data_IF_035865428487
#
_entry.id   IF_035865428487
#
_cell.length_a   1.000
_cell.length_b   1.000
_cell.length_c   1.000
_cell.angle_alpha   90.00
_cell.angle_beta   90.00
_cell.angle_gamma   90.00
#
_symmetry.space_group_name_H-M   'P 1'
#
loop_
_entity.id
_entity.type
_entity.pdbx_description
1 polymer ?
#
# COMPACT_ATOMS: atom_id res chain seq x y z
N UNK A 1 8.02 -22.97 24.36
CA UNK A 1 8.85 -21.73 22.88
C UNK A 1 7.61 -21.67 21.83
N UNK A 2 6.91 -21.45 21.88
CA UNK A 2 6.09 -21.37 20.82
C UNK A 2 6.85 -20.48 19.41
N UNK A 3 7.23 -21.38 18.67
CA UNK A 3 8.10 -20.63 17.39
C UNK A 3 6.47 -20.09 16.41
N UNK A 4 6.69 -18.91 16.52
CA UNK A 4 4.94 -18.58 15.87
C UNK A 4 5.67 -17.84 14.12
N UNK A 5 5.26 -18.95 13.29
CA UNK A 5 6.14 -18.52 11.90
C UNK A 5 4.93 -17.48 11.40
N UNK A 6 5.49 -16.83 10.89
CA UNK A 6 4.47 -15.69 10.12
C UNK A 6 3.78 -16.11 9.30
N UNK A 7 2.69 -16.12 8.18
CA UNK A 7 1.68 -16.73 7.39
C UNK A 7 1.75 -15.55 6.52
N UNK A 8 1.42 -15.88 5.22
CA UNK A 8 1.17 -15.36 3.88
C UNK A 8 0.25 -13.80 4.45
N UNK A 9 -1.02 -14.84 4.94
CA UNK A 9 -2.33 -13.61 5.68
C UNK A 9 -1.87 -12.55 6.70
N UNK A 10 -0.39 -12.87 7.42
CA UNK A 10 -0.07 -11.75 7.95
C UNK A 10 0.29 -10.88 7.66
N UNK A 11 1.32 -11.28 6.10
CA UNK A 11 2.17 -10.05 5.35
C UNK A 11 0.86 -9.42 4.82
N UNK A 12 -0.29 -10.35 4.63
CA UNK A 12 -1.08 -9.27 3.81
C UNK A 12 -1.80 -7.94 4.03
N UNK A 13 -1.79 -8.83 5.57
CA UNK A 13 -2.84 -8.25 6.06
C UNK A 13 -1.52 -6.58 6.44
N UNK A 14 -0.32 -6.80 7.57
CA UNK A 14 0.35 -5.70 7.44
C UNK A 14 0.45 -4.62 5.87
N UNK A 15 0.67 -5.31 4.54
CA UNK A 15 0.70 -4.76 3.52
C UNK A 15 -0.94 -3.96 3.34
N UNK A 16 -1.77 -4.18 3.72
CA UNK A 16 -2.89 -3.16 3.41
C UNK A 16 -2.93 -2.43 4.78
N UNK A 17 -2.51 -2.50 5.99
CA UNK A 17 -2.26 -1.10 6.82
C UNK A 17 -1.55 -0.23 6.29
N UNK A 18 -0.33 -0.71 5.94
CA UNK A 18 0.32 0.20 4.62
C UNK A 18 -0.39 1.20 3.47
N UNK A 19 -1.13 0.02 3.03
CA UNK A 19 -1.71 0.51 1.55
C UNK A 19 -2.88 1.83 2.03
N UNK A 20 -3.42 1.58 3.53
CA UNK A 20 -4.36 2.23 4.54
C UNK A 20 -3.71 3.67 4.60
N UNK A 21 -2.64 3.23 5.16
CA UNK A 21 -1.48 4.89 5.59
C UNK A 21 -1.23 5.54 4.25
N UNK A 22 -0.89 4.83 3.69
CA UNK A 22 -0.61 5.50 1.90
C UNK A 22 -1.54 6.42 1.88
N UNK A 23 -2.91 5.89 0.97
CA UNK A 23 -4.24 6.37 0.97
C UNK A 23 -4.51 7.31 1.57
N UNK A 24 -4.75 7.58 3.20
CA UNK A 24 -4.69 8.72 4.20
C UNK A 24 -3.74 9.51 3.82
N UNK A 25 -2.57 9.57 3.37
CA UNK A 25 -1.43 10.65 3.07
C UNK A 25 -1.97 11.13 1.50
N UNK A 26 -2.66 10.81 0.74
CA UNK A 26 -3.08 10.99 -0.69
C UNK A 26 -3.87 11.33 -0.83
N UNK A 27 -5.22 10.86 0.10
CA UNK A 27 -6.36 11.78 0.23
C UNK A 27 -6.25 13.22 0.95
N UNK A 28 -5.29 13.11 1.95
CA UNK A 28 -5.24 14.23 2.81
C UNK A 28 -4.48 15.32 2.24
N UNK A 29 -3.76 15.31 1.40
CA UNK A 29 -3.00 15.97 0.14
C UNK A 29 -3.10 16.48 -1.07
N UNK A 30 -4.39 15.50 -1.62
CA UNK A 30 -5.12 15.70 -2.64
C UNK A 30 -4.05 15.19 -4.13
N UNK A 31 -3.47 13.77 -3.85
CA UNK A 31 -2.65 13.31 -4.70
C UNK A 31 -3.56 11.86 -5.18
N UNK A 32 -3.25 11.52 -6.69
CA UNK A 32 -3.76 10.90 -7.27
C UNK A 32 -2.49 9.50 -7.18
N UNK A 33 -3.24 8.26 -7.32
CA UNK A 33 -2.59 6.72 -7.48
C UNK A 33 -3.75 5.67 -7.73
N UNK A 34 -3.09 5.26 -8.51
CA UNK A 34 -4.10 4.42 -9.25
C UNK A 34 -3.21 2.75 -8.55
N UNK A 35 -4.04 1.89 -7.81
CA UNK A 35 -3.33 0.15 -7.87
C UNK A 35 -2.57 -0.09 -8.72
N UNK A 36 -1.88 -0.56 -8.97
CA UNK A 36 -1.44 -1.57 -10.47
C UNK A 36 -1.13 -2.92 -10.64
N UNK A 37 -0.53 -3.44 -11.54
CA UNK A 37 -0.27 -4.84 -11.47
C UNK A 37 -1.63 -6.15 -10.77
N UNK A 38 -1.27 -6.59 -10.26
CA UNK A 38 -1.12 -7.84 -8.90
C UNK A 38 -2.15 -7.25 -8.29
N UNK A 39 -1.94 -5.95 -7.78
CA UNK A 39 -2.75 -5.22 -6.64
C UNK A 39 -4.19 -4.84 -6.93
N UNK A 40 -4.51 -4.45 -8.11
CA UNK A 40 -5.67 -3.83 -9.21
C UNK A 40 -6.04 -4.94 -9.34
N UNK A 41 -5.69 -6.19 -10.03
CA UNK A 41 -5.97 -7.30 -10.90
C UNK A 41 -7.15 -7.71 -9.25
N UNK A 42 -5.65 -8.33 -8.21
CA UNK A 42 -7.10 -8.71 -7.15
C UNK A 42 -8.43 -7.75 -6.35
N UNK A 43 -7.60 -6.84 -6.03
CA UNK A 43 -8.98 -5.89 -5.56
C UNK A 43 -10.34 -6.15 -6.59
N UNK A 44 -10.49 -5.84 -7.67
CA UNK A 44 -11.25 -6.05 -8.74
C UNK A 44 -11.84 -8.02 -8.76
N UNK A 45 -11.23 -8.59 -8.98
CA UNK A 45 -11.29 -10.33 -9.13
C UNK A 45 -11.59 -11.27 -7.43
N UNK A 46 -10.70 -10.91 -6.84
CA UNK A 46 -11.10 -11.55 -5.49
C UNK A 46 -11.58 -10.65 -4.68
N UNK A 47 -11.65 -9.54 -4.27
CA UNK A 47 -12.65 -8.53 -3.68
C UNK A 47 -11.12 -8.01 -2.79
N UNK A 48 -9.67 -8.32 -2.76
CA UNK A 48 -8.73 -8.70 -2.15
C UNK A 48 -7.00 -8.79 -2.91
N UNK A 49 -6.53 -9.05 -2.08
CA UNK A 49 -5.21 -9.66 -2.29
C UNK A 49 -5.45 -10.97 -3.21
N UNK A 50 -4.95 -11.43 -4.71
CA UNK A 50 -4.40 -12.81 -5.09
C UNK A 50 -4.06 -13.64 -3.53
N UNK A 51 -5.00 -14.53 -3.66
CA UNK A 51 -4.40 -15.69 -2.84
C UNK A 51 -2.94 -15.98 -2.51
N UNK A 52 -2.21 -15.60 -3.75
CA UNK A 52 -0.56 -15.83 -3.54
C UNK A 52 0.37 -14.52 -3.69
N UNK A 53 -0.36 -13.60 -3.91
CA UNK A 53 0.58 -12.44 -3.88
C UNK A 53 1.41 -12.05 -2.41
N UNK A 54 2.33 -11.61 -2.57
CA UNK A 54 3.25 -11.31 -1.13
C UNK A 54 3.72 -9.87 -1.32
N UNK A 55 3.11 -8.98 -2.34
CA UNK A 55 3.19 -7.75 -2.23
C UNK A 55 2.02 -6.40 -2.66
N UNK A 56 2.24 -5.30 -2.54
CA UNK A 56 1.64 -4.02 -3.00
C UNK A 56 1.78 -3.23 -4.33
N UNK A 57 1.55 -3.04 -5.29
CA UNK A 57 1.50 -2.34 -6.34
C UNK A 57 0.80 -0.93 -5.97
N UNK A 58 1.11 0.59 -6.47
CA UNK A 58 0.67 1.54 -6.69
C UNK A 58 1.38 2.17 -7.67
N UNK A 59 0.98 3.07 -8.74
CA UNK A 59 1.83 4.00 -9.31
C UNK A 59 0.96 5.47 -9.39
N UNK A 60 1.67 6.66 -9.87
CA UNK A 60 1.50 7.85 -9.65
C UNK A 60 2.07 8.15 -11.05
N UNK A 61 1.41 9.44 -11.78
CA UNK A 61 1.72 10.23 -12.43
C UNK A 61 3.08 11.03 -11.84
N UNK A 62 3.85 11.74 -12.67
CA UNK A 62 5.14 12.20 -11.89
C UNK A 62 5.28 13.33 -10.94
N UNK A 63 3.91 14.32 -11.43
CA UNK A 63 4.04 15.22 -10.74
C UNK A 63 3.68 14.98 -9.39
N UNK A 64 2.36 13.83 -9.12
CA UNK A 64 1.89 13.55 -8.04
C UNK A 64 3.08 12.63 -6.82
N UNK A 65 3.77 11.92 -7.65
CA UNK A 65 5.28 11.21 -6.49
C UNK A 65 6.04 12.14 -6.45
N UNK A 66 6.27 13.17 -7.20
CA UNK A 66 6.99 14.40 -6.70
C UNK A 66 6.70 14.94 -4.92
N UNK A 67 5.57 15.35 -5.33
CA UNK A 67 4.94 15.84 -4.16
C UNK A 67 4.39 14.78 -3.17
N UNK A 68 3.88 13.80 -3.80
CA UNK A 68 4.13 12.54 -2.29
C UNK A 68 5.72 12.96 -1.86
N UNK A 69 6.63 12.44 -2.15
CA UNK A 69 8.08 12.91 -1.48
C UNK A 69 8.05 13.97 -0.56
N UNK A 70 7.79 14.81 -0.97
CA UNK A 70 7.80 16.12 -0.17
C UNK A 70 6.66 15.91 1.07
N UNK A 71 5.38 15.57 1.07
CA UNK A 71 4.40 15.67 1.93
C UNK A 71 5.03 14.15 2.88
N UNK A 72 5.73 13.64 2.53
CA UNK A 72 6.03 12.03 3.50
C UNK A 72 6.63 12.13 4.32
N UNK A 73 7.75 13.77 4.34
CA UNK A 73 8.93 14.20 4.88
C UNK A 73 7.90 14.35 6.25
N UNK A 74 6.70 15.11 6.22
CA UNK A 74 6.30 16.03 7.26
C UNK A 74 4.89 14.57 7.98
N UNK A 75 4.46 13.67 7.08
CA UNK A 75 3.51 12.82 7.27
C UNK A 75 3.59 11.70 7.80
N UNK A 76 5.18 11.27 7.36
CA UNK A 76 6.00 9.63 8.14
C UNK A 76 6.86 10.27 9.34
N UNK A 77 6.39 9.64 10.18
CA UNK A 77 7.77 9.89 11.33
C UNK A 77 9.00 9.58 11.13
N UNK A 78 10.00 10.37 11.44
CA UNK A 78 11.27 9.83 11.40
C UNK A 78 11.37 8.96 12.81
N UNK A 79 11.05 7.56 12.67
CA UNK A 79 11.41 6.46 13.50
C UNK A 79 12.86 6.13 13.06
#
# INVERSE_FOLDING_TARGET
MSNSWTTLRDVQKVQLEILLEFDRICRKHGLKYLLFAGTLLGAVRHKGFIPWDDDIDVCMLRGDYERFLTVCKDELDHV
#
